data_IF_724560049040
#
_entry.id   IF_724560049040
#
_cell.length_a   1.000
_cell.length_b   1.000
_cell.length_c   1.000
_cell.angle_alpha   90.00
_cell.angle_beta   90.00
_cell.angle_gamma   90.00
#
_symmetry.space_group_name_H-M   'P 1'
#
loop_
_entity.id
_entity.type
_entity.pdbx_description
1 polymer ?
#
# COMPACT_ATOMS: atom_id res chain seq x y z
N UNK A 1 -17.34 -17.65 -10.45
CA UNK A 1 -16.56 -16.56 -10.83
C UNK A 1 -15.29 -17.33 -11.40
N UNK A 2 -14.87 -16.32 -12.33
CA UNK A 2 -13.79 -16.69 -13.69
C UNK A 2 -13.04 -15.81 -13.51
N UNK A 3 -12.26 -15.60 -13.43
CA UNK A 3 -10.93 -14.04 -13.45
C UNK A 3 -9.66 -14.99 -14.50
N UNK A 4 -9.78 -13.79 -15.43
CA UNK A 4 -8.55 -13.98 -16.46
C UNK A 4 -7.28 -12.95 -15.88
N UNK A 5 -6.32 -13.41 -16.05
CA UNK A 5 -5.24 -12.74 -15.47
C UNK A 5 -4.05 -12.40 -16.78
N UNK A 6 -4.21 -11.26 -16.87
CA UNK A 6 -2.88 -10.89 -18.38
C UNK A 6 -1.85 -10.46 -18.06
N UNK A 7 -0.75 -11.90 -17.74
CA UNK A 7 0.32 -11.09 -17.30
C UNK A 7 1.06 -12.04 -16.43
N UNK A 8 2.09 -13.01 -16.49
CA UNK A 8 2.22 -14.04 -15.79
C UNK A 8 3.67 -13.80 -15.13
N UNK A 9 3.92 -12.49 -14.86
CA UNK A 9 5.62 -11.93 -14.64
C UNK A 9 4.55 -11.86 -12.37
N UNK A 10 5.73 -11.85 -11.83
CA UNK A 10 5.50 -11.60 -9.98
C UNK A 10 3.79 -11.51 -9.69
N UNK A 11 3.58 -9.71 -10.11
CA UNK A 11 2.18 -9.59 -9.46
C UNK A 11 1.10 -10.85 -9.97
N UNK A 12 1.30 -11.34 -11.04
CA UNK A 12 0.33 -11.78 -12.11
C UNK A 12 0.48 -13.14 -11.23
N UNK A 13 1.60 -13.70 -10.93
CA UNK A 13 1.57 -15.18 -10.08
C UNK A 13 1.11 -15.20 -8.83
N UNK A 14 1.25 -13.76 -7.88
CA UNK A 14 1.05 -13.59 -6.14
C UNK A 14 -0.57 -13.69 -6.92
N UNK A 15 -1.14 -13.20 -7.49
CA UNK A 15 -2.96 -12.74 -8.01
C UNK A 15 -3.42 -14.36 -8.18
N UNK A 16 -2.43 -14.49 -9.42
CA UNK A 16 -3.21 -16.07 -9.39
C UNK A 16 -3.26 -17.32 -8.09
N UNK A 17 -1.53 -17.51 -7.38
CA UNK A 17 -1.58 -18.18 -5.99
C UNK A 17 -3.29 -17.61 -5.38
N UNK A 18 -3.09 -16.45 -4.98
CA UNK A 18 -4.29 -15.87 -4.10
C UNK A 18 -5.42 -16.24 -4.12
N UNK A 19 -6.19 -16.28 -5.49
CA UNK A 19 -7.38 -16.14 -6.25
C UNK A 19 -7.47 -17.88 -6.51
N UNK A 20 -6.86 -18.83 -6.90
CA UNK A 20 -7.00 -20.32 -6.90
C UNK A 20 -7.15 -20.71 -5.22
N UNK A 21 -5.84 -20.08 -4.25
CA UNK A 21 -6.11 -20.67 -2.80
C UNK A 21 -7.58 -20.25 -2.47
N UNK A 22 -8.26 -19.50 -2.66
CA UNK A 22 -9.96 -19.29 -2.67
C UNK A 22 -11.03 -20.06 -3.10
N UNK A 23 -10.72 -20.93 -4.23
CA UNK A 23 -11.12 -21.55 -4.92
C UNK A 23 -11.74 -20.62 -5.95
N UNK A 24 -10.94 -19.91 -6.72
CA UNK A 24 -11.95 -19.09 -7.59
C UNK A 24 -11.35 -19.53 -9.36
N UNK A 25 -12.22 -20.25 -10.15
CA UNK A 25 -11.58 -20.41 -11.79
C UNK A 25 -10.96 -19.32 -12.18
N UNK A 26 -9.28 -19.60 -12.38
CA UNK A 26 -8.42 -18.83 -12.92
C UNK A 26 -7.56 -19.14 -13.77
N UNK A 27 -7.92 -17.99 -14.91
CA UNK A 27 -7.13 -18.21 -16.40
C UNK A 27 -5.81 -17.16 -16.19
N UNK A 28 -4.12 -17.45 -16.24
CA UNK A 28 -3.63 -16.67 -16.71
C UNK A 28 -3.03 -17.26 -17.90
N UNK A 29 -2.37 -15.85 -18.69
CA UNK A 29 -2.28 -15.29 -20.22
C UNK A 29 -0.98 -15.03 -20.13
N UNK A 30 -0.39 -14.98 -20.63
CA UNK A 30 0.92 -14.62 -21.28
C UNK A 30 1.52 -15.03 -22.37
N UNK A 31 2.15 -14.25 -23.11
CA UNK A 31 2.97 -14.43 -24.08
C UNK A 31 4.22 -14.60 -24.04
N UNK A 32 5.04 -15.41 -23.24
CA UNK A 32 6.29 -15.92 -22.72
C UNK A 32 5.58 -17.44 -22.29
N UNK A 33 5.79 -18.34 -22.77
CA UNK A 33 5.67 -20.12 -22.10
C UNK A 33 6.56 -20.14 -20.86
N UNK A 34 7.74 -19.48 -21.23
CA UNK A 34 8.55 -20.30 -19.55
C UNK A 34 7.82 -19.66 -18.49
N UNK A 35 7.28 -18.45 -18.31
CA UNK A 35 6.38 -17.86 -17.13
C UNK A 35 5.23 -18.65 -16.83
N UNK A 36 5.04 -19.17 -18.00
CA UNK A 36 3.34 -19.93 -17.53
C UNK A 36 3.76 -21.49 -17.14
N UNK A 37 4.89 -21.60 -17.45
CA UNK A 37 5.38 -23.27 -17.06
C UNK A 37 5.28 -23.66 -15.49
N UNK A 38 5.96 -22.31 -14.69
CA UNK A 38 6.56 -22.09 -13.59
C UNK A 38 4.86 -21.71 -13.03
N UNK A 39 4.58 -21.64 -13.58
CA UNK A 39 2.68 -21.30 -12.86
C UNK A 39 1.84 -22.45 -12.95
N UNK A 40 1.91 -22.88 -14.15
CA UNK A 40 0.96 -24.39 -14.32
C UNK A 40 1.75 -25.59 -13.35
N UNK A 41 3.11 -25.88 -13.07
CA UNK A 41 3.84 -26.79 -12.00
C UNK A 41 3.36 -26.05 -10.71
N UNK A 42 2.87 -25.00 -10.03
CA UNK A 42 2.88 -24.54 -8.83
C UNK A 42 1.20 -24.34 -8.53
N UNK A 43 0.51 -24.09 -9.33
CA UNK A 43 -0.65 -23.89 -8.91
C UNK A 43 -2.01 -24.60 -9.45
N UNK A 44 -3.26 -24.74 -9.15
CA UNK A 44 -4.45 -25.27 -10.16
C UNK A 44 -5.01 -23.90 -11.09
N UNK A 45 -4.92 -23.85 -11.69
CA UNK A 45 -5.20 -22.62 -12.59
C UNK A 45 -5.10 -23.13 -13.83
N UNK A 46 -6.37 -22.20 -15.05
CA UNK A 46 -5.98 -22.57 -16.37
C UNK A 46 -4.81 -21.71 -17.19
N UNK A 47 -3.03 -22.33 -18.01
CA UNK A 47 -2.65 -21.18 -18.18
C UNK A 47 -2.24 -21.47 -19.89
N UNK A 48 -2.93 -19.99 -20.75
CA UNK A 48 -2.88 -19.81 -21.71
C UNK A 48 -1.57 -18.92 -22.59
N UNK A 49 -0.91 -19.64 -23.21
CA UNK A 49 -0.07 -19.30 -24.44
C UNK A 49 -0.75 -18.15 -24.87
N UNK A 50 -0.97 -16.82 -25.01
CA UNK A 50 -1.07 -16.03 -25.57
C UNK A 50 -1.13 -14.32 -25.35
N UNK A 51 -1.27 -13.83 -26.73
CA UNK A 51 -0.98 -12.28 -26.49
C UNK A 51 -2.11 -11.81 -25.87
N UNK A 52 -2.14 -10.99 -25.01
CA UNK A 52 -3.70 -10.31 -24.18
C UNK A 52 -3.96 -9.37 -24.92
N UNK A 53 -3.41 -8.76 -25.93
CA UNK A 53 -3.87 -7.48 -26.74
C UNK A 53 -4.36 -7.97 -28.14
N UNK A 54 -4.12 -9.17 -28.23
CA UNK A 54 -4.92 -10.16 -29.92
C UNK A 54 -6.76 -9.96 -29.90
N UNK A 55 -6.99 -9.60 -30.61
CA UNK A 55 -8.63 -9.01 -30.07
C UNK A 55 -9.20 -10.86 -30.82
N UNK A 56 -8.23 -11.44 -31.42
CA UNK A 56 -9.17 -13.39 -32.07
C UNK A 56 -8.38 -13.87 -30.63
N UNK A 57 -7.52 -13.64 -29.84
CA UNK A 57 -7.64 -14.10 -28.46
C UNK A 57 -8.84 -14.47 -27.39
N UNK A 58 -9.23 -12.64 -27.29
CA UNK A 58 -10.04 -12.35 -26.63
C UNK A 58 -11.87 -12.84 -26.86
N UNK A 59 -11.89 -13.66 -28.63
CA UNK A 59 -13.00 -13.81 -28.26
C UNK A 59 -12.93 -15.82 -28.81
N UNK A 60 -11.87 -16.39 -27.99
CA UNK A 60 -11.30 -17.74 -27.95
C UNK A 60 -12.64 -18.13 -26.54
N UNK A 61 -12.90 -19.32 -27.41
CA UNK A 61 -13.91 -19.97 -26.16
C UNK A 61 -12.94 -20.01 -24.82
N UNK A 62 -11.88 -20.17 -24.56
CA UNK A 62 -11.16 -19.99 -23.55
C UNK A 62 -11.63 -18.64 -22.50
N UNK A 63 -11.93 -17.70 -23.13
CA UNK A 63 -12.43 -16.83 -22.90
C UNK A 63 -13.82 -16.64 -22.50
N UNK A 64 -14.63 -17.63 -22.51
CA UNK A 64 -15.66 -17.40 -22.71
C UNK A 64 -16.52 -17.59 -20.95
N UNK A 65 -17.47 -17.26 -20.57
CA UNK A 65 -17.51 -16.77 -19.27
C UNK A 65 -16.57 -16.07 -18.29
N UNK A 66 -15.70 -15.58 -18.74
CA UNK A 66 -14.79 -14.91 -17.95
C UNK A 66 -15.65 -13.68 -17.40
N UNK A 67 -15.61 -13.32 -16.05
CA UNK A 67 -16.02 -12.16 -15.07
C UNK A 67 -15.57 -11.09 -15.10
N UNK A 68 -14.23 -11.34 -15.16
CA UNK A 68 -13.25 -10.24 -14.54
C UNK A 68 -12.02 -10.52 -15.43
N UNK A 69 -11.29 -9.18 -15.93
CA UNK A 69 -10.43 -9.37 -16.54
C UNK A 69 -9.25 -8.52 -15.71
N UNK A 70 -8.14 -8.95 -15.41
CA UNK A 70 -6.75 -8.34 -14.60
C UNK A 70 -5.58 -8.32 -15.83
N UNK A 71 -5.19 -7.07 -15.68
CA UNK A 71 -4.55 -7.28 -16.77
C UNK A 71 -3.04 -6.15 -16.25
N UNK A 72 -2.11 -7.01 -15.85
CA UNK A 72 -0.74 -6.82 -14.92
C UNK A 72 0.46 -6.83 -15.72
N UNK A 73 0.83 -7.11 -16.68
CA UNK A 73 2.32 -6.88 -17.40
C UNK A 73 3.02 -5.64 -16.79
N UNK A 74 3.92 -5.62 -17.78
CA UNK A 74 4.68 -4.67 -17.21
C UNK A 74 4.73 -3.84 -18.07
N UNK A 75 3.50 -3.19 -18.87
CA UNK A 75 3.77 -2.89 -20.03
C UNK A 75 2.56 -1.99 -20.18
N UNK A 76 2.26 -0.73 -19.70
CA UNK A 76 0.95 0.20 -19.76
C UNK A 76 -0.20 -0.34 -20.70
N UNK A 77 0.57 0.18 -21.89
CA UNK A 77 -0.76 0.19 -22.69
C UNK A 77 -1.29 -1.24 -23.30
N UNK A 78 -0.39 -1.99 -23.26
CA UNK A 78 -0.91 -3.87 -23.25
C UNK A 78 -1.90 -3.95 -21.99
N UNK A 79 -1.90 -3.40 -20.78
CA UNK A 79 -3.01 -3.68 -19.74
C UNK A 79 -4.25 -2.77 -20.02
N UNK A 80 -4.06 -1.48 -20.95
CA UNK A 80 -4.98 -0.66 -21.71
C UNK A 80 -5.58 -1.73 -22.47
N UNK A 81 -5.12 -1.94 -23.75
CA UNK A 81 -5.37 -2.50 -25.00
C UNK A 81 -6.22 -4.05 -24.08
N UNK A 82 -5.63 -4.67 -23.10
CA UNK A 82 -6.15 -5.66 -23.05
C UNK A 82 -7.09 -5.66 -22.40
N UNK A 83 -7.91 -4.52 -21.77
CA UNK A 83 -8.80 -4.59 -21.05
C UNK A 83 -9.86 -4.28 -22.03
N UNK A 84 -9.91 -2.51 -22.49
CA UNK A 84 -10.58 -2.97 -23.53
C UNK A 84 -11.00 -3.33 -24.24
N UNK A 85 -10.28 -4.00 -24.82
CA UNK A 85 -10.75 -5.51 -25.99
C UNK A 85 -11.39 -6.83 -25.17
N UNK A 86 -11.28 -6.92 -23.86
CA UNK A 86 -12.02 -7.60 -22.97
C UNK A 86 -13.73 -6.79 -22.49
N UNK A 87 -13.85 -5.46 -22.35
CA UNK A 87 -14.74 -4.49 -22.38
C UNK A 87 -15.42 -5.16 -23.69
N UNK A 88 -15.38 -4.78 -24.94
CA UNK A 88 -15.21 -4.71 -25.89
C UNK A 88 -16.17 -6.34 -26.50
N UNK A 89 -15.42 -7.19 -25.76
CA UNK A 89 -16.08 -8.85 -25.65
C UNK A 89 -17.01 -9.12 -24.41
N UNK A 90 -17.71 -8.26 -23.83
CA UNK A 90 -18.80 -8.07 -23.06
C UNK A 90 -18.05 -8.96 -21.71
N UNK A 91 -16.99 -8.67 -21.37
CA UNK A 91 -16.49 -9.25 -19.86
C UNK A 91 -16.88 -7.92 -18.98
N UNK A 92 -17.31 -8.25 -17.98
CA UNK A 92 -18.27 -7.12 -17.16
C UNK A 92 -17.71 -6.55 -16.60
N UNK A 93 -16.03 -6.66 -16.03
CA UNK A 93 -14.99 -6.29 -15.16
C UNK A 93 -13.85 -6.29 -15.44
N UNK A 94 -12.87 -4.87 -15.92
CA UNK A 94 -11.76 -4.96 -15.67
C UNK A 94 -10.80 -4.02 -15.36
N UNK A 95 -9.79 -4.68 -14.77
CA UNK A 95 -8.59 -4.02 -14.08
C UNK A 95 -7.52 -3.80 -14.82
N UNK A 96 -6.42 -2.79 -14.51
CA UNK A 96 -5.87 -2.07 -15.71
C UNK A 96 -4.49 -2.27 -14.64
N UNK A 97 -3.27 -2.85 -14.46
CA UNK A 97 -2.22 -2.35 -14.17
C UNK A 97 -1.55 -0.73 -14.77
N UNK A 98 -1.56 -0.14 -14.03
CA UNK A 98 -0.68 1.03 -14.88
C UNK A 98 0.72 1.59 -13.70
N UNK A 99 1.50 1.53 -14.42
CA UNK A 99 2.39 2.66 -13.74
C UNK A 99 2.83 4.28 -13.82
N UNK A 100 2.31 5.00 -15.06
CA UNK A 100 2.29 6.58 -15.55
C UNK A 100 1.75 7.24 -14.50
N UNK A 101 2.34 7.76 -14.11
CA UNK A 101 1.31 8.71 -13.24
C UNK A 101 0.49 10.00 -14.02
N UNK A 102 0.89 10.22 -15.02
CA UNK A 102 -0.19 10.96 -15.54
C UNK A 102 -2.01 10.33 -15.79
N UNK A 103 -1.59 8.86 -16.24
CA UNK A 103 -2.81 8.24 -16.13
C UNK A 103 -3.60 8.17 -14.78
N UNK A 104 -2.57 7.84 -13.61
CA UNK A 104 -2.86 7.80 -12.05
C UNK A 104 -3.80 9.15 -11.49
N UNK A 105 -3.08 10.49 -12.28
CA UNK A 105 -3.81 11.91 -11.68
C UNK A 105 -5.21 12.22 -12.28
N UNK A 106 -5.73 11.14 -13.51
CA UNK A 106 -7.17 11.37 -13.79
C UNK A 106 -8.51 10.61 -12.94
N UNK A 107 -9.34 11.58 -13.10
CA UNK A 107 -10.14 10.79 -12.24
C UNK A 107 -10.93 9.65 -12.94
N UNK A 108 -11.19 8.28 -11.53
CA UNK A 108 -11.72 7.41 -12.36
C UNK A 108 -12.78 7.31 -13.27
N UNK A 109 -13.47 8.64 -13.11
CA UNK A 109 -14.45 8.54 -14.25
C UNK A 109 -13.99 8.74 -15.75
N UNK A 110 -13.15 10.02 -15.37
CA UNK A 110 -12.51 9.92 -16.98
C UNK A 110 -11.66 8.57 -17.75
N UNK A 111 -11.42 7.72 -16.97
CA UNK A 111 -11.03 6.48 -17.08
C UNK A 111 -11.85 5.38 -17.43
N UNK A 112 -13.12 5.49 -16.97
CA UNK A 112 -14.13 4.63 -17.02
C UNK A 112 -14.44 4.74 -18.51
N UNK A 113 -15.34 6.44 -18.62
CA UNK A 113 -15.88 7.10 -19.74
C UNK A 113 -15.19 6.86 -21.06
N UNK A 114 -13.91 7.17 -21.33
CA UNK A 114 -12.97 7.21 -22.28
C UNK A 114 -12.46 5.71 -22.55
N UNK A 115 -11.64 4.74 -21.60
CA UNK A 115 -11.18 3.48 -21.60
C UNK A 115 -11.77 2.38 -21.70
N UNK A 116 -12.86 2.61 -20.69
CA UNK A 116 -14.18 1.66 -20.19
C UNK A 116 -13.41 0.20 -19.51
N UNK A 117 -12.62 1.12 -18.63
CA UNK A 117 -11.70 0.31 -17.52
C UNK A 117 -12.61 0.99 -16.17
N UNK A 118 -12.91 -0.28 -15.31
CA UNK A 118 -13.74 0.14 -14.45
C UNK A 118 -12.32 0.68 -12.91
N UNK A 119 -11.31 -0.16 -12.69
CA UNK A 119 -10.57 0.35 -11.93
C UNK A 119 -9.14 0.42 -12.91
N UNK A 120 -8.10 1.52 -11.92
CA UNK A 120 -7.08 1.32 -12.22
C UNK A 120 -5.85 0.50 -11.21
N UNK A 121 -5.05 -0.30 -11.43
CA UNK A 121 -4.07 -0.52 -10.04
C UNK A 121 -2.48 -0.29 -9.83
N UNK A 122 -1.92 0.38 -9.05
CA UNK A 122 -0.95 0.96 -9.43
C UNK A 122 0.04 0.39 -7.45
N UNK A 123 0.35 -0.61 -7.58
CA UNK A 123 1.07 -0.88 -6.34
C UNK A 123 2.22 -0.24 -5.66
N UNK A 124 3.20 0.05 -6.82
CA UNK A 124 3.35 1.46 -6.15
C UNK A 124 3.16 2.78 -5.62
N UNK A 125 1.70 3.23 -5.90
CA UNK A 125 1.25 4.41 -5.62
C UNK A 125 0.25 3.77 -4.06
N UNK A 126 0.04 2.52 -4.27
CA UNK A 126 -0.97 2.31 -2.96
C UNK A 126 0.53 1.64 -1.67
N UNK A 127 1.41 1.39 -2.28
CA UNK A 127 2.33 1.16 -1.09
C UNK A 127 2.94 2.60 -1.24
N UNK A 128 3.31 3.45 -1.54
CA UNK A 128 3.73 5.37 -1.12
C UNK A 128 3.00 5.53 -0.44
N UNK A 129 1.58 5.62 -0.75
CA UNK A 129 0.26 5.97 0.31
C UNK A 129 0.19 5.40 1.83
N UNK A 130 0.07 3.87 1.46
CA UNK A 130 0.34 2.86 3.05
C UNK A 130 1.64 3.62 3.97
N UNK A 131 2.97 3.69 3.47
CA UNK A 131 3.81 4.37 3.77
C UNK A 131 3.84 5.77 4.53
N UNK A 132 3.38 6.27 3.83
CA UNK A 132 2.72 7.49 4.31
C UNK A 132 1.37 7.77 5.30
N UNK A 133 0.50 7.04 5.16
CA UNK A 133 -0.47 7.00 5.81
C UNK A 133 -0.39 6.49 7.40
N UNK A 134 0.80 5.19 7.45
CA UNK A 134 1.63 4.65 8.69
C UNK A 134 2.53 6.17 9.26
N UNK A 135 3.13 6.59 8.26
CA UNK A 135 3.92 8.06 9.32
C UNK A 135 3.13 8.93 9.76
N UNK A 136 1.96 9.18 9.04
CA UNK A 136 1.41 10.71 9.57
C UNK A 136 0.14 10.05 10.74
N UNK A 137 0.30 8.75 11.46
CA UNK A 137 -0.58 8.21 11.99
C UNK A 137 0.13 7.31 12.87
N UNK A 138 1.40 7.94 13.79
CA UNK A 138 1.96 6.87 14.45
C UNK A 138 1.53 7.19 15.91
N UNK A 139 0.37 7.32 15.91
CA UNK A 139 -0.46 7.38 17.25
C UNK A 139 -1.22 5.90 17.15
N UNK A 140 -1.72 5.70 16.19
CA UNK A 140 -2.81 4.71 15.35
C UNK A 140 -1.44 3.27 14.85
N UNK A 141 -1.90 2.36 15.39
CA UNK A 141 -1.18 0.67 15.07
C UNK A 141 -1.85 0.12 13.79
N UNK A 142 -3.22 0.54 13.68
CA UNK A 142 -4.32 0.07 12.60
C UNK A 142 -5.07 1.13 11.89
N UNK A 143 -4.86 1.49 10.98
CA UNK A 143 -6.05 2.71 10.66
C UNK A 143 -7.02 1.94 9.06
N UNK A 144 -8.34 1.61 9.71
CA UNK A 144 -9.36 1.06 8.27
C UNK A 144 -10.50 2.34 7.55
N UNK A 145 -10.52 2.50 6.58
CA UNK A 145 -12.12 3.59 6.52
C UNK A 145 -12.69 2.55 5.96
N UNK A 146 -13.71 3.24 6.57
CA UNK A 146 -15.19 2.59 5.88
C UNK A 146 -16.16 3.97 5.29
N UNK A 147 -16.99 3.61 4.08
CA UNK A 147 -18.37 4.39 3.86
C UNK A 147 -17.54 5.68 3.12
N UNK A 148 -16.84 4.75 1.98
CA UNK A 148 -15.81 5.95 1.12
C UNK A 148 -15.06 7.04 1.72
N UNK A 149 -14.71 6.78 3.33
CA UNK A 149 -13.67 7.21 4.19
C UNK A 149 -14.66 8.44 5.15
N UNK A 150 -16.06 8.12 4.85
CA UNK A 150 -16.82 8.84 6.27
C UNK A 150 -16.92 8.30 7.57
N UNK A 151 -16.25 7.34 8.23
CA UNK A 151 -16.09 6.39 8.83
C UNK A 151 -14.81 5.98 9.27
N UNK A 152 -13.88 6.20 10.10
CA UNK A 152 -12.62 5.45 10.30
C UNK A 152 -12.63 4.42 11.61
N UNK A 153 -12.08 3.69 11.54
CA UNK A 153 -10.95 2.89 12.44
C UNK A 153 -9.91 2.79 12.98
N UNK A 154 -9.63 3.15 14.00
CA UNK A 154 -7.97 3.43 14.31
C UNK A 154 -7.87 3.03 15.58
N UNK A 155 -7.19 1.76 15.42
CA UNK A 155 -6.33 0.97 16.61
C UNK A 155 -5.03 2.35 17.88
N UNK A 156 -5.08 2.07 18.47
CA UNK A 156 -3.94 2.68 18.90
C UNK A 156 -3.77 1.96 20.53
N UNK A 157 -2.22 2.24 21.32
CA UNK A 157 -2.06 0.94 22.29
C UNK A 157 -2.01 2.69 23.77
N UNK A 158 -3.12 2.43 24.25
CA UNK A 158 -2.50 3.14 25.50
C UNK A 158 -1.48 3.33 26.67
N UNK A 159 -1.31 4.21 26.24
CA UNK A 159 0.33 4.76 27.52
C UNK A 159 0.02 4.52 28.73
N UNK A 160 0.75 4.37 29.93
CA UNK A 160 0.42 4.49 31.39
C UNK A 160 -0.06 5.96 32.04
N UNK A 161 0.04 6.60 31.15
CA UNK A 161 -0.83 7.92 31.81
C UNK A 161 -1.67 8.43 30.73
N UNK A 162 -2.38 7.19 29.99
CA UNK A 162 -3.57 7.84 29.12
C UNK A 162 -4.94 8.69 30.27
N UNK A 163 -5.37 9.32 29.71
CA UNK A 163 -6.65 9.84 30.85
C UNK A 163 -8.03 9.59 30.52
N UNK A 164 -7.86 8.31 29.61
CA UNK A 164 -8.78 7.34 29.67
C UNK A 164 -9.34 5.80 30.20
N UNK A 165 -7.83 6.09 31.62
CA UNK A 165 -7.57 4.70 32.13
C UNK A 165 -8.51 4.58 33.63
N UNK A 166 -8.69 3.31 33.50
CA UNK A 166 -9.32 2.98 34.99
C UNK A 166 -11.05 3.68 34.87
N UNK A 167 -11.08 4.70 34.18
CA UNK A 167 -12.72 4.97 33.98
C UNK A 167 -14.10 4.02 33.50
N UNK A 168 -14.88 3.77 34.17
CA UNK A 168 -15.84 2.74 33.65
C UNK A 168 -16.17 3.86 32.26
N UNK A 169 -16.10 3.16 31.22
CA UNK A 169 -17.02 3.47 29.82
C UNK A 169 -17.90 4.54 29.48
N UNK A 170 -18.87 4.52 30.50
CA UNK A 170 -20.12 4.78 30.43
C UNK A 170 -19.70 6.58 30.67
N UNK A 171 -19.00 6.27 31.72
CA UNK A 171 -18.42 8.44 32.76
C UNK A 171 -17.55 8.62 31.32
N UNK A 172 -16.80 7.78 30.51
CA UNK A 172 -16.03 8.26 29.82
C UNK A 172 -17.13 9.84 29.01
N UNK A 173 -16.37 11.03 28.64
CA UNK A 173 -16.54 12.34 28.26
C UNK A 173 -15.85 12.09 26.80
N UNK A 174 -15.80 10.92 25.89
CA UNK A 174 -15.99 10.75 24.64
C UNK A 174 -16.72 11.91 23.27
N UNK A 175 -16.36 12.48 22.49
CA UNK A 175 -16.94 13.27 21.19
C UNK A 175 -18.34 11.94 20.98
N UNK A 176 -19.15 12.68 20.41
CA UNK A 176 -20.75 11.97 19.93
C UNK A 176 -20.61 11.59 18.97
N UNK A 177 -19.09 11.78 18.10
CA UNK A 177 -19.03 10.70 16.55
C UNK A 177 -17.99 9.84 16.88
N UNK A 178 -17.70 9.45 18.22
CA UNK A 178 -16.45 8.21 18.55
C UNK A 178 -16.88 7.06 19.71
N UNK A 179 -17.05 6.48 19.24
CA UNK A 179 -17.10 4.92 19.87
C UNK A 179 -15.90 4.14 19.69
N UNK A 180 -15.56 3.46 21.09
CA UNK A 180 -14.95 2.47 21.25
C UNK A 180 -15.21 1.51 20.99
N UNK A 181 -14.58 0.95 20.13
CA UNK A 181 -15.67 -0.52 19.19
C UNK A 181 -15.22 -1.92 20.23
N UNK A 182 -13.98 -2.43 19.85
CA UNK A 182 -13.10 -3.45 20.75
C UNK A 182 -11.62 -2.77 21.45
N UNK A 183 -11.54 -3.43 22.59
CA UNK A 183 -10.66 -3.62 23.11
C UNK A 183 -9.68 -4.89 23.44
N UNK A 184 -8.18 -4.84 22.93
CA UNK A 184 -7.42 -6.07 22.44
C UNK A 184 -6.76 -5.83 23.76
N UNK A 185 -6.90 -6.85 24.47
CA UNK A 185 -6.02 -7.34 26.13
C UNK A 185 -5.61 -8.62 26.28
N UNK A 186 -4.60 -8.88 26.88
CA UNK A 186 -3.70 -9.99 26.72
C UNK A 186 -4.08 -11.11 25.68
N UNK A 187 -3.62 -10.92 24.62
CA UNK A 187 -4.40 -11.63 23.37
C UNK A 187 -6.02 -12.20 23.50
N UNK A 188 -6.50 -11.50 23.69
CA UNK A 188 -8.08 -11.82 23.63
C UNK A 188 -8.74 -10.16 23.84
N UNK A 189 -10.04 -10.88 22.66
CA UNK A 189 -10.90 -9.84 21.50
C UNK A 189 -11.39 -9.57 22.85
N UNK A 190 -12.43 -8.04 23.12
CA UNK A 190 -13.55 -7.72 24.15
C UNK A 190 -14.01 -6.62 23.37
N UNK A 191 -15.52 -7.18 23.01
CA UNK A 191 -16.55 -6.00 22.94
C UNK A 191 -16.84 -5.49 24.21
N UNK A 192 -16.41 -4.17 24.18
CA UNK A 192 -16.31 -3.49 25.39
C UNK A 192 -18.16 -2.76 25.91
N UNK A 193 -18.44 -2.67 27.36
CA UNK A 193 -19.63 -2.67 27.61
C UNK A 193 -19.57 -1.47 28.34
N UNK A 194 -20.44 -0.63 29.15
CA UNK A 194 -20.14 0.87 29.72
C UNK A 194 -19.52 0.67 31.28
N UNK A 195 -19.93 -0.52 31.85
CA UNK A 195 -18.96 -0.90 33.07
C UNK A 195 -17.60 -1.37 32.93
N UNK A 196 -17.21 -1.68 31.55
CA UNK A 196 -15.70 -1.77 31.48
C UNK A 196 -14.84 -0.56 31.54
N UNK A 197 -13.50 -0.76 31.34
CA UNK A 197 -12.62 0.23 31.71
C UNK A 197 -11.49 -0.59 31.27
N UNK A 198 -10.98 1.04 30.43
CA UNK A 198 -9.35 0.45 29.83
C UNK A 198 -8.12 0.44 30.96
N UNK A 199 -6.92 -0.11 30.52
CA UNK A 199 -6.17 -0.03 31.05
C UNK A 199 -4.99 0.05 30.23
N UNK A 200 -3.56 0.11 31.01
CA UNK A 200 -2.34 0.43 30.11
C UNK A 200 -2.21 -0.91 29.37
N UNK A 201 -1.37 -0.56 28.34
CA UNK A 201 -0.92 -0.99 27.41
C UNK A 201 -2.09 -2.09 26.60
N UNK A 202 -3.54 -1.35 26.68
CA UNK A 202 -4.98 -2.21 26.28
C UNK A 202 -4.59 -1.33 24.17
N UNK A 203 -4.80 -2.48 23.49
CA UNK A 203 -4.97 -1.89 22.03
C UNK A 203 -6.35 -1.93 22.02
N UNK A 204 -6.49 -0.69 21.83
CA UNK A 204 -8.16 0.29 21.98
C UNK A 204 -8.66 0.45 20.32
N UNK A 205 -9.65 0.30 20.04
CA UNK A 205 -9.99 0.43 18.53
C UNK A 205 -11.51 1.13 18.26
N UNK A 206 -10.99 2.56 18.24
CA UNK A 206 -11.58 3.78 18.04
C UNK A 206 -12.76 3.94 16.91
N UNK A 207 -13.96 4.16 16.42
CA UNK A 207 -14.47 4.01 15.50
C UNK A 207 -15.54 5.48 15.32
N UNK A 208 -15.47 6.19 14.47
CA UNK A 208 -16.02 7.20 13.73
C UNK A 208 -15.35 8.56 12.99
N UNK A 209 -15.70 9.49 13.05
CA UNK A 209 -15.34 10.70 12.25
C UNK A 209 -14.04 10.65 12.34
N UNK A 210 -13.21 10.31 11.12
CA UNK A 210 -11.91 10.41 10.86
C UNK A 210 -11.24 11.52 11.36
N UNK A 211 -11.72 12.97 11.33
CA UNK A 211 -10.77 14.42 12.08
C UNK A 211 -10.91 14.51 13.66
N UNK A 212 -12.00 13.56 13.90
CA UNK A 212 -12.45 13.75 15.34
C UNK A 212 -11.73 12.86 16.14
N UNK A 213 -11.98 11.27 15.50
CA UNK A 213 -10.82 10.26 16.10
C UNK A 213 -9.30 10.60 15.79
N UNK A 214 -9.14 11.16 14.89
CA UNK A 214 -7.52 11.91 14.83
C UNK A 214 -7.37 12.47 16.09
N UNK A 215 -8.73 13.57 16.46
CA UNK A 215 -7.63 14.89 17.31
C UNK A 215 -7.84 13.73 18.78
N UNK A 216 -9.03 13.36 18.92
CA UNK A 216 -9.38 12.09 20.30
C UNK A 216 -7.89 11.89 20.26
N UNK A 217 -7.11 10.97 19.24
CA UNK A 217 -5.89 10.01 19.84
C UNK A 217 -4.21 11.01 19.80
N UNK A 218 -4.13 12.17 19.37
CA UNK A 218 -3.62 13.37 20.02
C UNK A 218 -3.38 13.19 21.93
N UNK A 219 -4.87 13.42 22.05
CA UNK A 219 -4.98 13.50 23.10
C UNK A 219 -5.14 12.73 24.57
N UNK A 220 -4.96 11.07 23.81
CA UNK A 220 -5.69 9.81 24.60
C UNK A 220 -3.80 9.62 25.76
N UNK A 221 -3.23 9.98 25.37
CA UNK A 221 -2.08 9.75 25.37
C UNK A 221 -1.41 8.12 25.44
N UNK A 222 -1.06 8.17 24.12
CA UNK A 222 -0.73 6.97 22.96
C UNK A 222 0.49 6.41 23.46
N UNK A 223 1.13 5.48 24.05
CA UNK A 223 2.15 4.94 24.10
C UNK A 223 3.02 5.37 23.23
N UNK A 224 4.17 6.91 23.88
CA UNK A 224 5.71 7.12 23.15
C UNK A 224 5.14 7.42 21.39
N UNK A 225 4.54 7.92 21.52
CA UNK A 225 4.90 8.51 19.28
C UNK A 225 4.27 9.93 19.51
N UNK A 226 4.49 10.52 19.99
CA UNK A 226 5.13 12.31 20.03
C UNK A 226 6.37 12.76 19.15
N UNK A 227 6.88 11.68 18.34
CA UNK A 227 7.69 12.32 17.49
C UNK A 227 7.21 12.42 16.01
N UNK A 228 6.42 13.74 16.20
CA UNK A 228 6.54 13.93 14.48
C UNK A 228 7.95 13.92 13.66
N UNK A 229 7.77 13.41 13.13
CA UNK A 229 8.69 13.33 11.82
C UNK A 229 8.97 14.45 11.28
N UNK A 230 10.10 14.88 10.97
CA UNK A 230 10.28 16.21 10.19
C UNK A 230 11.85 15.27 9.42
N UNK A 231 12.71 14.62 9.61
CA UNK A 231 13.96 14.27 9.08
C UNK A 231 13.31 12.63 8.35
N UNK A 232 13.74 12.11 6.82
CA UNK A 232 13.17 11.24 6.27
C UNK A 232 13.95 11.10 5.29
N UNK A 233 15.28 9.48 5.73
CA UNK A 233 16.33 9.12 4.76
C UNK A 233 15.52 8.29 4.56
N UNK A 234 15.57 7.68 2.91
CA UNK A 234 14.82 6.91 1.84
C UNK A 234 15.93 6.10 1.19
N UNK A 235 15.98 5.05 1.51
CA UNK A 235 16.73 4.05 0.62
C UNK A 235 16.31 3.20 -0.28
N UNK A 236 16.56 3.85 -1.55
CA UNK A 236 15.50 3.31 -2.74
C UNK A 236 14.54 4.50 -3.51
N UNK A 237 15.31 5.03 -4.75
CA UNK A 237 14.88 6.28 -5.96
C UNK A 237 13.75 5.30 -6.99
N UNK A 238 13.61 3.86 -6.39
CA UNK A 238 12.80 3.19 -7.58
C UNK A 238 11.25 3.86 -7.55
N UNK A 239 10.18 3.68 -8.64
CA UNK A 239 8.85 3.77 -7.99
C UNK A 239 8.30 4.00 -7.27
N UNK A 240 8.13 3.36 -6.46
CA UNK A 240 7.43 3.55 -4.92
C UNK A 240 8.50 5.23 -4.32
N UNK A 241 9.64 5.24 -4.66
CA UNK A 241 10.44 6.08 -3.93
C UNK A 241 10.17 7.72 -4.52
N UNK A 242 9.92 7.26 -5.82
CA UNK A 242 9.39 8.68 -6.90
C UNK A 242 8.04 9.14 -6.68
N UNK A 243 7.35 8.11 -6.05
CA UNK A 243 6.40 8.73 -5.32
C UNK A 243 6.46 8.91 -4.01
N UNK A 244 6.95 8.57 -3.20
CA UNK A 244 6.55 8.66 -1.98
C UNK A 244 7.38 10.02 -1.61
N UNK A 245 8.66 10.04 -1.87
CA UNK A 245 9.85 11.37 -1.45
C UNK A 245 8.90 12.78 -1.89
N UNK A 246 8.08 13.02 -2.59
CA UNK A 246 7.80 14.66 -2.97
C UNK A 246 6.43 14.30 -2.09
N UNK A 247 5.22 13.01 -1.54
CA UNK A 247 4.48 12.99 -0.65
C UNK A 247 5.59 13.16 0.93
N UNK A 248 6.48 13.01 1.02
CA UNK A 248 6.63 13.59 2.62
C UNK A 248 7.36 14.31 2.54
N UNK A 249 7.79 15.29 1.50
CA UNK A 249 8.10 16.74 1.24
C UNK A 249 6.97 17.98 1.01
N UNK A 250 5.84 17.19 0.27
CA UNK A 250 4.86 18.19 0.86
C UNK A 250 4.25 18.53 2.27
N UNK A 251 4.46 17.50 2.63
CA UNK A 251 3.85 17.61 4.59
C UNK A 251 5.05 17.94 5.20
N UNK A 252 5.85 18.71 4.60
CA UNK A 252 7.03 19.45 5.39
C UNK A 252 7.87 18.82 5.72
N UNK A 253 8.40 17.43 5.55
CA UNK A 253 9.28 16.59 5.66
C UNK A 253 10.32 16.95 5.30
N UNK A 254 11.61 16.96 5.78
CA UNK A 254 12.88 17.42 5.07
C UNK A 254 13.52 15.81 4.57
N UNK A 255 13.53 15.70 3.48
CA UNK A 255 13.42 14.55 3.10
C UNK A 255 14.90 14.67 2.02
N UNK A 256 15.24 13.25 2.78
CA UNK A 256 16.87 12.69 1.76
C UNK A 256 16.74 11.59 1.06
N UNK A 257 17.11 10.85 -0.07
CA UNK A 257 16.69 9.78 -0.80
C UNK A 257 18.32 9.40 -1.18
N UNK A 258 18.75 8.30 -1.27
CA UNK A 258 20.26 7.74 -1.47
C UNK A 258 19.43 6.38 -2.87
N UNK A 259 20.11 6.27 -3.39
CA UNK A 259 20.30 5.08 -4.84
C UNK A 259 21.66 5.11 -5.45
N UNK A 260 21.67 3.87 -5.79
CA UNK A 260 22.61 3.33 -6.78
C UNK A 260 22.42 3.75 -8.52
N UNK A 261 21.28 4.21 -8.57
CA UNK A 261 21.17 4.15 -9.84
C UNK A 261 20.85 5.79 -10.03
N UNK A 262 22.01 6.34 -11.12
CA UNK A 262 21.70 7.96 -11.92
C UNK A 262 20.60 8.27 -12.15
N UNK A 263 20.27 7.64 -13.02
CA UNK A 263 18.67 8.14 -13.52
C UNK A 263 17.35 7.97 -12.22
N UNK A 264 17.39 6.86 -11.31
CA UNK A 264 16.58 6.88 -10.78
C UNK A 264 16.97 8.40 -9.54
N UNK A 265 17.87 8.87 -9.13
CA UNK A 265 18.35 9.92 -8.59
C UNK A 265 18.11 10.90 -9.56
N UNK A 266 17.89 11.48 -10.61
CA UNK A 266 17.70 12.30 -11.46
C UNK A 266 16.22 12.45 -11.29
N UNK A 267 15.61 11.06 -12.00
CA UNK A 267 14.18 12.01 -11.95
C UNK A 267 13.57 12.41 -10.26
N UNK A 268 13.71 11.31 -8.97
CA UNK A 268 13.45 11.81 -7.89
C UNK A 268 13.62 13.43 -8.01
N UNK A 269 14.99 13.88 -8.34
CA UNK A 269 15.48 14.87 -7.71
C UNK A 269 14.73 16.14 -8.68
N UNK A 270 14.35 15.88 -9.66
CA UNK A 270 13.40 16.54 -11.09
C UNK A 270 11.90 16.84 -9.66
N UNK A 271 11.44 16.33 -9.24
CA UNK A 271 10.08 16.10 -8.03
C UNK A 271 10.09 17.00 -6.96
N UNK A 272 11.51 16.74 -6.32
CA UNK A 272 11.89 17.25 -5.08
C UNK A 272 12.07 18.77 -5.61
N UNK A 273 11.53 19.83 -4.41
CA UNK A 273 11.68 21.08 -4.43
C UNK A 273 12.87 21.36 -3.43
N UNK A 274 12.80 20.83 -2.35
CA UNK A 274 14.05 20.85 -1.49
C UNK A 274 14.93 20.00 -0.81
N UNK A 275 14.27 18.70 -0.92
CA UNK A 275 14.99 17.56 -0.99
C UNK A 275 16.26 17.10 -1.53
N UNK A 276 16.95 16.60 -0.63
CA UNK A 276 18.10 15.59 -1.08
C UNK A 276 18.11 14.70 -2.09
N UNK A 277 19.16 14.42 -2.71
CA UNK A 277 19.02 12.99 -4.16
C UNK A 277 20.50 12.64 -3.95
N UNK A 278 21.06 11.76 -2.95
CA UNK A 278 22.38 11.37 -3.48
C UNK A 278 22.81 10.00 -3.98
N UNK A 279 23.83 10.10 -5.19
CA UNK A 279 24.02 9.01 -6.10
C UNK A 279 25.29 8.62 -4.73
N UNK A 280 24.53 7.07 -4.50
CA UNK A 280 25.44 6.20 -3.67
C UNK A 280 25.12 4.70 -3.01
N UNK A 281 25.84 3.56 -2.92
CA UNK A 281 25.26 2.72 -2.30
C UNK A 281 24.71 2.85 -0.52
N UNK A 282 23.46 2.42 -0.31
CA UNK A 282 22.54 2.57 0.63
C UNK A 282 22.88 1.30 2.12
N UNK A 283 23.69 0.69 1.19
CA UNK A 283 24.63 -0.42 2.20
C UNK A 283 26.08 0.48 2.89
N UNK A 284 26.20 1.28 2.20
CA UNK A 284 27.70 1.86 2.66
C UNK A 284 27.35 2.76 3.88
N UNK A 285 27.78 1.72 4.90
CA UNK A 285 27.58 2.61 6.68
C UNK A 285 28.22 4.11 6.45
N UNK A 286 29.12 4.05 6.02
CA UNK A 286 30.51 5.78 6.01
C UNK A 286 29.85 6.54 5.49
N UNK A 287 28.87 6.47 4.30
CA UNK A 287 27.74 7.10 3.61
C UNK A 287 26.55 7.45 4.65
N UNK A 288 26.28 6.19 4.93
CA UNK A 288 24.84 6.35 5.88
C UNK A 288 24.98 7.90 6.96
N UNK A 289 26.54 7.54 7.89
CA UNK A 289 26.41 8.27 8.83
C UNK A 289 27.28 9.65 8.43
N UNK A 290 27.79 9.78 7.45
CA UNK A 290 28.10 11.27 6.98
C UNK A 290 26.59 11.65 6.09
N UNK A 291 26.02 11.52 5.81
CA UNK A 291 24.58 11.85 5.59
C UNK A 291 23.42 12.12 6.38
N UNK A 292 23.92 11.65 8.41
CA UNK A 292 23.04 11.60 9.29
C UNK A 292 21.80 10.80 9.88
N UNK A 293 21.95 9.83 9.12
CA UNK A 293 21.06 8.79 9.56
C UNK A 293 20.97 8.60 11.10
N UNK A 294 21.85 8.56 11.94
CA UNK A 294 21.81 8.70 13.34
C UNK A 294 20.79 10.27 13.66
N UNK A 295 20.54 11.19 12.67
CA UNK A 295 19.56 11.97 12.80
C UNK A 295 18.52 12.05 12.33
N UNK A 296 18.32 10.94 11.73
CA UNK A 296 16.77 10.80 10.69
C UNK A 296 15.85 10.57 11.83
N UNK A 297 14.80 11.17 12.05
CA UNK A 297 13.50 10.82 12.59
C UNK A 297 13.15 8.95 12.10
N UNK A 298 13.46 8.92 10.75
CA UNK A 298 12.63 7.81 10.41
C UNK A 298 13.73 7.08 9.01
N UNK A 299 14.07 6.14 8.93
CA UNK A 299 14.33 5.08 7.92
C UNK A 299 13.89 4.36 6.60
N UNK A 300 12.95 4.91 6.05
CA UNK A 300 12.60 3.51 5.25
C UNK A 300 13.74 3.16 3.69
N UNK A 301 13.21 1.88 3.55
CA UNK A 301 14.08 1.24 2.72
C UNK A 301 13.27 0.36 1.69
N UNK A 302 13.25 0.79 0.55
CA UNK A 302 12.54 0.76 -0.96
C UNK A 302 12.97 0.43 -1.93
N UNK A 303 13.65 -0.53 -1.79
CA UNK A 303 14.47 -1.26 -3.13
C UNK A 303 13.89 -2.04 -3.96
N UNK A 304 14.30 -2.99 -4.85
CA UNK A 304 14.27 -3.92 -5.40
C UNK A 304 14.31 -5.20 -4.80
N UNK A 305 15.02 -5.23 -4.11
CA UNK A 305 15.59 -6.52 -3.29
C UNK A 305 14.52 -6.38 -1.18
N UNK A 306 14.11 -7.48 -1.21
CA UNK A 306 13.36 -6.87 -0.16
C UNK A 306 14.09 -7.96 1.29
N UNK A 307 15.14 -8.43 0.71
CA UNK A 307 16.24 -9.20 1.78
C UNK A 307 17.25 -7.69 2.26
N UNK A 308 17.84 -7.15 1.70
CA UNK A 308 18.69 -5.59 1.28
C UNK A 308 17.42 -4.94 2.40
N UNK A 309 16.57 -4.83 2.36
CA UNK A 309 15.50 -3.76 2.82
C UNK A 309 15.48 -4.39 4.35
N UNK A 310 15.36 -5.37 4.79
CA UNK A 310 15.20 -6.23 6.13
C UNK A 310 16.81 -5.50 6.79
N UNK A 311 17.92 -5.98 6.16
CA UNK A 311 18.93 -5.97 6.52
C UNK A 311 19.24 -3.91 6.64
N UNK A 312 19.07 -2.93 5.87
CA UNK A 312 19.52 -1.99 5.80
C UNK A 312 18.21 -1.44 6.91
N UNK A 313 17.19 -1.47 7.21
CA UNK A 313 16.53 -1.21 7.95
C UNK A 313 16.55 -2.26 9.23
N UNK A 314 17.20 -2.95 9.82
CA UNK A 314 18.04 -3.44 10.74
C UNK A 314 19.60 -2.36 11.25
N UNK A 315 20.16 -1.88 10.38
CA UNK A 315 21.57 -1.29 10.48
C UNK A 315 21.44 -0.18 10.58
N UNK A 316 20.19 0.45 10.18
CA UNK A 316 19.90 1.86 10.52
C UNK A 316 19.23 1.83 12.03
N UNK A 317 18.05 1.38 12.13
CA UNK A 317 17.97 0.91 13.99
C UNK A 317 18.89 0.63 14.70
N UNK A 318 20.33 0.00 14.32
CA UNK A 318 21.71 -0.01 15.00
C UNK A 318 22.57 1.62 15.26
N UNK A 319 22.24 1.89 14.65
CA UNK A 319 22.84 3.15 13.93
C UNK A 319 22.53 4.35 14.39
N UNK A 320 21.30 4.77 15.21
CA UNK A 320 20.41 5.35 15.77
C UNK A 320 18.93 5.45 15.53
#
# INVERSE_FOLDING_TARGET
MRIAIIGAGHLGYIIAEFLSNEQYDVVVVDSDESKLDAIRDALDVLTIHADGTSPSFMRDEDMKGTDIVVAVTAIDEVNIIACILAKKNGIPHTIARIRDPKFLAEPPSYIRENFDIDLLLSPELITAREINRILMTPSALNVEDFAEGKVRLMETKLGPRSPLLHIPLKDLRLPQSVLIAMIFRDHRMIIPHGNDVLLPLDNVYFLGNPETVAELLQNVGAANYQHRIRRALIIGAGRTGQILAPMLEEQGISVKVIDNDRDHCRLVASRLKKGIVLYGDGTDIDLLKQEGVEDADIVICITSDERLNMMMALLAKHLG
#
